data_IF_628953991554
#
_entry.id   IF_628953991554
#
_cell.length_a   1.000
_cell.length_b   1.000
_cell.length_c   1.000
_cell.angle_alpha   90.00
_cell.angle_beta   90.00
_cell.angle_gamma   90.00
#
_symmetry.space_group_name_H-M   'P 1'
#
loop_
_entity.id
_entity.type
_entity.pdbx_description
1 polymer ?
#
# COMPACT_ATOMS: atom_id res chain seq x y z
N UNK A 1 -14.94 8.59 -9.34
CA UNK A 1 -15.32 8.81 -8.04
C UNK A 1 -15.16 8.21 -6.93
N UNK A 2 -15.66 6.76 -7.27
CA UNK A 2 -15.63 5.61 -5.98
C UNK A 2 -14.15 5.37 -5.43
N UNK A 3 -13.24 5.11 -6.42
CA UNK A 3 -12.27 4.82 -5.89
C UNK A 3 -10.85 5.55 -4.79
N UNK A 4 -11.65 7.04 -5.46
CA UNK A 4 -11.01 8.16 -4.81
C UNK A 4 -11.14 8.23 -3.51
N UNK A 5 -12.76 8.02 -3.22
CA UNK A 5 -13.16 8.18 -1.77
C UNK A 5 -12.46 7.22 -1.02
N UNK A 6 -12.48 5.88 -1.49
CA UNK A 6 -11.76 4.26 -1.36
C UNK A 6 -9.97 4.73 -0.43
N UNK A 7 -9.79 5.26 -1.34
CA UNK A 7 -8.16 5.63 -0.48
C UNK A 7 -8.31 6.14 -0.18
N UNK A 8 -8.77 7.91 0.12
CA UNK A 8 -8.75 8.61 1.37
C UNK A 8 -9.34 7.90 2.69
N UNK A 9 -10.44 7.13 2.90
CA UNK A 9 -10.53 6.17 3.58
C UNK A 9 -9.99 5.24 4.13
N UNK A 10 -9.25 4.32 3.34
CA UNK A 10 -7.58 3.60 3.52
C UNK A 10 -6.37 4.70 4.67
N UNK A 11 -6.42 5.42 3.66
CA UNK A 11 -5.43 6.39 4.43
C UNK A 11 -5.87 7.29 5.68
N UNK A 12 -7.12 7.67 6.35
CA UNK A 12 -7.58 7.85 7.84
C UNK A 12 -7.88 6.85 8.54
N UNK A 13 -8.01 5.42 7.96
CA UNK A 13 -8.09 4.42 8.66
C UNK A 13 -6.81 4.05 9.34
N UNK A 14 -5.23 4.05 8.47
CA UNK A 14 -4.21 3.62 8.77
C UNK A 14 -3.53 4.59 9.88
N UNK A 15 -4.24 6.14 9.62
CA UNK A 15 -3.54 7.40 10.46
C UNK A 15 -4.19 7.25 11.74
N UNK A 16 -5.69 6.48 11.78
CA UNK A 16 -6.14 6.28 13.29
C UNK A 16 -5.56 5.44 13.55
N UNK A 17 -4.65 4.44 13.39
CA UNK A 17 -3.81 3.03 13.93
C UNK A 17 -2.66 3.73 14.17
N UNK A 18 -1.69 3.89 12.88
CA UNK A 18 -0.50 5.13 13.48
C UNK A 18 -0.05 6.83 13.21
N UNK A 19 -0.92 7.68 14.35
CA UNK A 19 -1.03 8.89 13.77
C UNK A 19 -0.28 9.10 13.46
N UNK A 20 1.39 8.52 14.05
CA UNK A 20 2.60 9.26 14.01
C UNK A 20 3.12 8.95 12.42
N UNK A 21 2.89 7.78 11.53
CA UNK A 21 3.38 7.05 10.19
C UNK A 21 3.74 8.41 9.43
N UNK A 22 4.77 8.83 9.31
CA UNK A 22 5.67 9.73 8.52
C UNK A 22 5.54 9.40 7.22
N UNK A 23 5.17 8.20 6.58
CA UNK A 23 4.98 7.35 4.88
C UNK A 23 3.36 7.75 4.98
N UNK A 24 2.29 7.29 5.67
CA UNK A 24 1.28 7.60 6.12
C UNK A 24 1.05 9.18 5.44
N UNK A 25 1.42 9.98 6.30
CA UNK A 25 1.45 11.68 6.47
C UNK A 25 1.54 11.64 4.57
N UNK A 26 2.74 11.18 4.46
CA UNK A 26 3.43 11.67 3.16
C UNK A 26 2.09 11.21 1.61
N UNK A 27 1.52 10.45 2.10
CA UNK A 27 0.94 9.75 0.78
C UNK A 27 -0.35 10.25 1.10
N UNK A 28 -1.02 10.82 2.38
CA UNK A 28 -2.06 11.81 2.73
C UNK A 28 -1.94 12.98 1.81
N UNK A 29 -0.51 13.32 1.58
CA UNK A 29 -0.10 15.01 1.14
C UNK A 29 -0.34 14.19 -0.39
N UNK A 30 0.84 12.92 -1.20
CA UNK A 30 0.39 12.27 -2.48
C UNK A 30 -0.91 12.65 -2.65
N UNK A 31 -1.87 12.13 -1.73
CA UNK A 31 -3.48 12.21 -2.43
C UNK A 31 -4.23 13.28 -2.90
N UNK A 32 -3.72 14.37 -2.13
CA UNK A 32 -4.28 15.85 -2.40
C UNK A 32 -3.36 16.54 -3.66
N UNK A 33 -1.97 16.31 -3.80
CA UNK A 33 -1.77 16.59 -5.36
C UNK A 33 -2.52 15.48 -6.32
N UNK A 34 -3.07 14.20 -6.19
CA UNK A 34 -3.89 13.68 -6.92
C UNK A 34 -5.26 14.35 -7.62
N UNK A 35 -5.71 14.56 -6.57
CA UNK A 35 -6.98 15.13 -6.85
C UNK A 35 -6.98 16.78 -7.00
N UNK A 36 -5.45 17.19 -7.40
CA UNK A 36 -5.77 18.57 -7.82
C UNK A 36 -6.03 19.70 -6.47
N UNK A 37 -5.69 18.86 -5.27
CA UNK A 37 -5.53 20.07 -4.31
C UNK A 37 -3.98 20.22 -3.83
N UNK A 38 -3.33 21.26 -4.36
CA UNK A 38 -2.40 21.35 -4.71
C UNK A 38 -1.90 22.20 -3.01
N UNK A 39 -2.52 23.35 -2.59
CA UNK A 39 -1.98 24.36 -1.59
C UNK A 39 -2.22 23.36 -0.42
N UNK A 40 -3.17 22.30 0.17
CA UNK A 40 -3.04 21.79 0.68
C UNK A 40 -2.17 20.32 0.82
N UNK A 41 -2.00 19.63 -0.39
CA UNK A 41 -0.89 18.66 -0.47
C UNK A 41 0.14 19.96 -0.05
N UNK A 42 0.48 21.06 -0.73
CA UNK A 42 1.96 21.95 0.04
C UNK A 42 1.93 21.87 1.27
N UNK A 43 0.94 22.02 1.94
CA UNK A 43 1.08 22.32 3.37
C UNK A 43 1.03 20.93 4.00
N UNK A 44 0.78 19.74 3.86
CA UNK A 44 1.15 19.01 4.23
C UNK A 44 2.50 18.18 4.12
N UNK A 45 3.45 18.50 2.95
CA UNK A 45 4.49 18.16 2.35
C UNK A 45 5.42 19.10 3.43
N UNK A 46 4.94 20.38 3.76
CA UNK A 46 5.99 20.76 4.35
C UNK A 46 5.83 20.38 5.78
N UNK A 47 4.73 20.20 6.53
CA UNK A 47 5.05 19.14 7.53
C UNK A 47 5.63 18.49 7.78
N UNK A 48 5.46 17.22 6.65
CA UNK A 48 6.28 15.75 6.62
C UNK A 48 7.51 16.37 6.43
N UNK A 49 8.15 17.67 5.74
CA UNK A 49 9.54 17.74 5.73
C UNK A 49 10.04 18.53 6.66
N UNK A 50 9.57 19.06 7.25
CA UNK A 50 9.80 19.58 9.12
C UNK A 50 9.99 18.05 9.98
N UNK A 51 9.39 17.52 10.04
CA UNK A 51 9.59 16.32 10.70
C UNK A 51 10.65 15.09 9.95
N UNK A 52 10.78 15.12 9.00
CA UNK A 52 11.41 14.51 8.02
C UNK A 52 12.60 14.70 7.15
N UNK A 53 13.11 15.49 6.81
CA UNK A 53 14.01 16.44 5.88
C UNK A 53 14.31 15.43 4.92
N UNK A 54 14.69 13.80 5.20
CA UNK A 54 15.27 12.99 4.37
C UNK A 54 14.25 12.40 3.49
N UNK A 55 12.63 12.81 3.59
CA UNK A 55 12.09 11.82 2.81
C UNK A 55 11.91 12.87 1.41
N UNK A 56 12.56 12.21 0.40
CA UNK A 56 12.85 12.03 -0.83
C UNK A 56 11.35 12.41 -1.82
N UNK A 57 10.92 11.10 -1.57
CA UNK A 57 9.42 11.58 -2.30
C UNK A 57 8.78 13.04 -1.85
N UNK A 58 8.91 13.78 -0.75
CA UNK A 58 8.24 14.47 -0.13
C UNK A 58 8.93 15.80 -0.63
N UNK A 59 10.16 15.64 -1.38
CA UNK A 59 11.15 16.72 -2.01
C UNK A 59 10.69 16.92 -3.24
N UNK A 60 10.10 15.55 -4.05
CA UNK A 60 9.90 15.34 -5.41
C UNK A 60 8.07 15.96 -5.58
N UNK A 61 7.26 14.89 -4.79
CA UNK A 61 6.31 16.07 -4.89
C UNK A 61 5.71 17.77 -4.34
N UNK A 62 6.52 18.13 -3.84
CA UNK A 62 6.54 19.30 -3.69
C UNK A 62 7.23 20.19 -4.95
N UNK A 63 7.93 19.74 -5.25
CA UNK A 63 8.25 20.82 -6.67
C UNK A 63 7.05 20.31 -7.53
N UNK A 64 6.76 19.64 -8.10
CA UNK A 64 5.63 19.13 -8.54
C UNK A 64 4.01 20.28 -8.52
N UNK A 65 3.77 20.65 -7.23
CA UNK A 65 2.87 21.03 -6.34
C UNK A 65 3.64 22.80 -6.88
N UNK A 66 4.40 23.18 -6.09
CA UNK A 66 4.82 24.03 -6.95
C UNK A 66 4.77 24.50 -7.91
N UNK A 67 5.25 23.85 -8.75
CA UNK A 67 5.28 24.47 -10.47
C UNK A 67 3.44 23.81 -10.59
N UNK A 68 2.38 23.04 -10.29
CA UNK A 68 0.53 23.34 -10.02
C UNK A 68 0.72 24.67 -10.17
N UNK A 69 1.45 25.32 -9.02
CA UNK A 69 0.61 26.43 -8.40
C UNK A 69 1.42 27.81 -9.13
N UNK A 70 2.16 27.61 -10.08
CA UNK A 70 2.95 28.70 -10.95
C UNK A 70 4.04 29.13 -9.94
N UNK A 71 4.65 28.66 -9.16
CA UNK A 71 5.69 29.20 -8.16
C UNK A 71 6.87 28.66 -8.95
N UNK A 72 7.26 29.01 -10.20
CA UNK A 72 8.59 28.58 -11.11
C UNK A 72 9.32 28.83 -10.24
N UNK A 73 10.45 30.10 -9.31
CA UNK A 73 11.26 30.01 -8.88
C UNK A 73 11.84 29.86 -8.00
N UNK A 74 10.63 29.46 -7.06
CA UNK A 74 10.97 28.47 -6.07
C UNK A 74 11.12 27.06 -6.48
N UNK A 75 10.76 26.84 -7.54
CA UNK A 75 11.25 25.19 -8.13
C UNK A 75 12.94 25.19 -8.92
N UNK A 76 12.93 26.06 -9.50
CA UNK A 76 14.98 26.81 -9.71
C UNK A 76 15.31 26.59 -9.25
N UNK A 77 15.32 27.18 -7.53
CA UNK A 77 16.01 26.69 -6.72
C UNK A 77 16.22 26.16 -5.62
N UNK A 78 14.63 25.17 -5.49
CA UNK A 78 14.46 24.27 -4.31
C UNK A 78 15.71 23.43 -3.67
N UNK A 79 16.24 22.69 -4.60
CA UNK A 79 17.23 21.91 -4.37
C UNK A 79 18.89 22.46 -4.44
N UNK A 80 18.77 23.88 -4.32
CA UNK A 80 19.88 24.72 -3.76
C UNK A 80 20.05 24.49 -2.32
N UNK A 81 19.67 24.52 -1.53
CA UNK A 81 19.66 24.22 0.19
C UNK A 81 19.81 22.85 0.17
N UNK A 82 19.34 21.65 -0.17
CA UNK A 82 19.15 20.60 -0.06
C UNK A 82 20.40 19.65 -0.04
N UNK A 83 20.58 19.08 1.35
CA UNK A 83 22.00 18.28 1.17
C UNK A 83 22.32 17.35 0.30
N UNK A 84 23.51 17.15 -0.49
CA UNK A 84 23.33 17.00 -1.88
C UNK A 84 23.24 15.11 -1.45
N UNK A 85 23.50 14.41 -0.79
CA UNK A 85 23.12 12.93 -0.37
C UNK A 85 21.80 12.86 -0.25
N UNK A 86 21.03 13.64 -0.28
CA UNK A 86 19.37 13.78 -0.82
C UNK A 86 19.04 14.42 -1.96
N UNK A 87 19.43 14.73 -2.85
CA UNK A 87 19.43 15.31 -4.39
C UNK A 87 19.47 14.07 -4.97
N UNK A 88 18.00 13.84 -6.19
CA UNK A 88 18.46 12.78 -7.13
C UNK A 88 18.54 13.39 -8.40
N UNK A 89 19.75 13.71 -8.58
CA UNK A 89 20.31 14.35 -9.60
C UNK A 89 19.48 14.46 -11.23
N UNK A 90 18.45 13.63 -11.00
CA UNK A 90 17.53 13.70 -12.15
C UNK A 90 16.32 14.30 -12.42
N UNK A 91 15.88 14.22 -11.04
CA UNK A 91 14.79 14.98 -10.24
C UNK A 91 15.19 16.55 -10.37
N UNK A 92 16.38 16.95 -9.83
CA UNK A 92 16.75 18.18 -9.49
C UNK A 92 16.98 18.79 -11.16
N UNK A 93 17.27 18.66 -12.09
CA UNK A 93 17.14 18.61 -13.21
C UNK A 93 16.03 19.07 -13.90
N UNK A 94 15.01 17.80 -13.85
CA UNK A 94 13.82 17.68 -14.32
C UNK A 94 13.13 18.94 -13.80
N UNK A 95 12.98 19.16 -12.52
CA UNK A 95 12.24 19.79 -11.41
C UNK A 95 12.74 22.15 -12.77
N UNK A 96 13.95 22.09 -12.66
CA UNK A 96 14.08 22.68 -13.85
C UNK A 96 14.10 22.94 -14.78
N UNK A 97 14.01 22.36 -15.71
CA UNK A 97 13.64 21.89 -16.82
C UNK A 97 12.00 22.41 -16.84
N UNK A 98 11.06 21.74 -16.10
CA UNK A 98 10.00 22.04 -16.47
C UNK A 98 9.74 23.26 -15.71
N UNK A 99 10.10 23.48 -15.26
CA UNK A 99 9.91 25.52 -14.07
C UNK A 99 10.11 26.39 -15.08
N UNK A 100 10.98 26.53 -16.03
CA UNK A 100 11.44 27.09 -17.02
C UNK A 100 11.07 26.97 -18.39
N UNK A 101 10.27 25.50 -18.92
CA UNK A 101 9.52 25.29 -20.00
C UNK A 101 7.83 25.86 -19.61
N UNK A 102 7.47 25.51 -18.19
CA UNK A 102 5.82 26.51 -17.95
C UNK A 102 6.36 28.06 -17.51
N UNK A 103 7.84 28.71 -17.31
CA UNK A 103 7.46 29.88 -17.37
C UNK A 103 7.57 30.41 -18.64
N UNK A 104 7.85 29.70 -19.95
CA UNK A 104 8.11 29.70 -21.32
C UNK A 104 9.39 30.54 -21.24
N UNK A 105 10.86 30.25 -20.51
CA UNK A 105 11.81 30.89 -20.54
C UNK A 105 12.68 29.53 -21.73
N UNK A 106 13.03 29.84 -22.92
CA UNK A 106 13.14 29.09 -24.22
C UNK A 106 14.32 29.00 -23.78
N UNK A 107 15.64 29.78 -23.51
CA UNK A 107 16.93 29.20 -23.20
C UNK A 107 17.29 28.79 -22.10
N UNK A 108 16.40 28.74 -21.20
CA UNK A 108 16.75 28.24 -20.35
C UNK A 108 16.23 26.48 -20.52
N UNK A 109 15.11 26.26 -20.30
CA UNK A 109 14.30 25.16 -20.96
C UNK A 109 15.11 24.69 -21.83
N UNK A 110 15.70 24.88 -22.88
CA UNK A 110 16.61 24.30 -23.69
C UNK A 110 17.89 23.44 -23.14
N UNK A 111 18.49 25.02 -22.16
CA UNK A 111 19.62 23.84 -22.04
C UNK A 111 19.25 22.82 -20.59
N UNK A 112 18.56 23.12 -19.56
CA UNK A 112 17.73 21.83 -18.93
C UNK A 112 17.29 20.60 -19.39
N UNK A 113 16.60 20.81 -20.77
CA UNK A 113 16.10 19.76 -21.32
C UNK A 113 17.10 18.80 -22.03
N UNK A 114 18.39 19.47 -22.58
CA UNK A 114 19.27 19.26 -23.22
C UNK A 114 20.28 17.91 -21.80
N UNK A 115 20.57 19.24 -21.05
CA UNK A 115 21.18 18.04 -19.37
C UNK A 115 20.49 16.97 -19.04
N UNK A 116 18.46 16.87 -19.01
CA UNK A 116 17.78 16.06 -18.21
C UNK A 116 17.84 14.81 -19.63
N UNK A 117 18.06 15.04 -20.80
CA UNK A 117 18.11 14.15 -22.10
C UNK A 117 19.41 13.30 -22.06
N UNK A 118 20.54 13.79 -21.46
CA UNK A 118 21.66 13.32 -21.28
C UNK A 118 22.13 12.60 -20.13
N UNK A 119 20.98 13.03 -19.04
CA UNK A 119 20.96 12.28 -18.23
C UNK A 119 20.16 10.44 -18.12
N UNK A 120 19.23 10.92 -18.90
CA UNK A 120 18.14 9.97 -19.16
C UNK A 120 19.00 8.69 -19.80
N UNK A 121 20.38 8.74 -20.61
CA UNK A 121 21.20 8.16 -21.48
C UNK A 121 21.83 7.30 -20.86
N UNK A 122 22.29 7.62 -19.29
CA UNK A 122 23.23 7.31 -18.54
C UNK A 122 22.94 6.10 -17.75
N UNK A 123 23.58 5.15 -17.48
CA UNK A 123 23.54 3.51 -16.43
C UNK A 123 22.57 4.30 -15.43
N UNK A 124 21.87 4.67 -14.88
CA UNK A 124 21.10 4.96 -13.66
C UNK A 124 20.22 6.90 -14.08
N UNK A 125 19.81 6.12 -15.49
CA UNK A 125 18.78 7.40 -15.54
C UNK A 125 17.33 7.60 -15.64
N UNK A 126 16.82 5.88 -15.13
CA UNK A 126 15.81 6.01 -14.95
C UNK A 126 14.43 7.05 -14.84
N UNK A 127 15.74 7.75 -13.93
CA UNK A 127 14.32 8.80 -13.44
C UNK A 127 14.14 9.97 -14.10
N UNK A 128 15.49 10.34 -14.66
CA UNK A 128 15.22 11.52 -15.64
C UNK A 128 14.78 11.03 -16.57
N UNK A 129 14.87 10.01 -17.22
CA UNK A 129 14.33 9.35 -18.41
C UNK A 129 12.46 9.56 -18.24
N UNK A 130 11.98 9.30 -17.22
CA UNK A 130 10.74 9.07 -17.20
C UNK A 130 10.21 10.86 -16.98
N UNK A 131 10.59 11.57 -16.60
CA UNK A 131 10.32 13.20 -16.81
C UNK A 131 10.59 13.55 -18.21
N UNK A 132 11.18 13.14 -18.70
CA UNK A 132 11.37 13.13 -20.29
C UNK A 132 9.59 13.45 -20.78
N UNK A 133 8.53 12.27 -20.51
CA UNK A 133 7.58 12.26 -20.52
C UNK A 133 6.80 13.56 -19.81
N UNK A 134 6.81 13.93 -18.39
CA UNK A 134 6.45 14.98 -18.36
C UNK A 134 6.94 16.20 -19.07
N UNK A 135 7.82 16.60 -19.41
CA UNK A 135 8.50 17.48 -19.66
C UNK A 135 7.82 17.55 -21.25
N UNK A 136 7.97 16.44 -22.25
CA UNK A 136 7.42 16.52 -23.62
C UNK A 136 5.56 17.39 -23.56
N UNK A 137 4.99 16.68 -22.37
CA UNK A 137 3.33 16.85 -22.00
C UNK A 137 3.18 18.63 -21.74
N UNK A 138 4.19 18.81 -20.75
CA UNK A 138 4.23 20.40 -20.64
C UNK A 138 4.90 20.92 -21.35
N UNK A 139 5.43 20.63 -22.66
CA UNK A 139 5.57 21.50 -24.05
C UNK A 139 5.07 21.27 -25.01
N UNK A 140 3.62 20.67 -24.94
CA UNK A 140 2.24 20.64 -25.91
C UNK A 140 3.27 19.52 -27.21
N UNK A 141 4.18 18.85 -27.18
CA UNK A 141 4.70 17.79 -27.77
C UNK A 141 3.99 16.47 -27.37
N UNK A 142 2.79 16.60 -28.22
CA UNK A 142 1.90 15.15 -27.48
C UNK A 142 2.41 13.87 -28.32
N UNK A 143 2.71 13.93 -29.49
CA UNK A 143 3.52 12.83 -30.20
C UNK A 143 4.81 11.96 -29.53
N UNK A 144 5.89 13.12 -28.94
CA UNK A 144 6.59 12.81 -27.99
C UNK A 144 5.92 12.11 -26.91
N UNK A 145 5.12 12.91 -26.39
CA UNK A 145 5.21 11.93 -25.07
C UNK A 145 4.46 10.60 -25.47
N UNK A 146 3.73 10.29 -26.12
CA UNK A 146 2.75 9.23 -26.63
C UNK A 146 4.12 7.87 -26.88
N UNK A 147 4.94 8.57 -27.70
CA UNK A 147 5.94 7.34 -28.04
C UNK A 147 6.58 7.30 -27.16
N UNK A 148 7.29 8.06 -25.70
CA UNK A 148 8.12 7.86 -25.06
C UNK A 148 7.42 6.88 -23.87
N UNK A 149 5.82 6.43 -23.94
CA UNK A 149 5.22 5.81 -23.27
C UNK A 149 5.10 4.34 -23.79
N UNK A 150 5.53 4.30 -25.48
CA UNK A 150 5.51 2.95 -26.00
C UNK A 150 6.51 2.69 -25.75
N UNK A 151 7.40 3.37 -25.63
CA UNK A 151 9.17 2.72 -25.43
C UNK A 151 9.14 2.75 -23.85
N UNK A 152 8.31 3.13 -23.13
CA UNK A 152 8.48 2.94 -21.62
C UNK A 152 7.91 1.67 -20.98
N UNK A 153 6.85 1.07 -22.17
CA UNK A 153 6.44 -0.21 -21.67
C UNK A 153 7.11 -0.89 -22.24
N UNK A 154 7.40 -1.33 -23.72
CA UNK A 154 8.70 -2.36 -24.10
C UNK A 154 9.98 -2.30 -23.23
N UNK A 155 10.48 -1.25 -22.60
CA UNK A 155 11.71 -1.03 -21.93
C UNK A 155 11.14 -1.78 -20.20
N UNK A 156 9.61 -1.95 -19.99
CA UNK A 156 8.99 -2.17 -18.83
C UNK A 156 9.63 -1.40 -17.43
N UNK A 157 9.63 0.11 -17.78
CA UNK A 157 9.88 1.20 -16.83
C UNK A 157 9.04 1.21 -15.68
N UNK A 158 9.76 1.05 -14.62
CA UNK A 158 9.47 0.88 -13.34
C UNK A 158 8.27 2.33 -12.71
N UNK A 159 8.83 3.71 -13.24
CA UNK A 159 8.36 4.79 -13.29
C UNK A 159 7.11 4.99 -14.08
N UNK A 160 6.54 4.60 -15.47
CA UNK A 160 5.91 4.53 -16.36
C UNK A 160 4.47 4.76 -15.35
N UNK A 161 3.95 3.88 -14.74
CA UNK A 161 2.62 4.09 -14.26
C UNK A 161 2.68 5.05 -13.20
N UNK A 162 3.27 5.19 -12.24
CA UNK A 162 3.71 6.68 -11.51
C UNK A 162 3.63 8.12 -12.31
N UNK A 163 4.23 8.29 -13.76
CA UNK A 163 3.94 9.56 -14.24
C UNK A 163 3.20 9.74 -15.21
N UNK A 164 2.27 8.26 -16.07
CA UNK A 164 1.66 8.17 -16.86
C UNK A 164 0.16 9.48 -16.07
N UNK A 165 -0.15 9.30 -15.11
CA UNK A 165 -1.79 9.67 -13.85
C UNK A 165 -1.10 11.28 -13.72
N UNK A 166 0.17 11.88 -13.64
CA UNK A 166 0.82 12.56 -13.16
C UNK A 166 -0.34 13.64 -13.20
N UNK A 167 -0.86 14.66 -12.57
CA UNK A 167 -1.65 15.80 -12.85
C UNK A 167 -0.58 17.19 -13.45
N UNK A 168 0.11 16.86 -13.66
CA UNK A 168 1.42 17.73 -14.68
C UNK A 168 1.39 17.60 -16.27
N UNK A 169 0.54 16.75 -16.36
CA UNK A 169 0.47 15.86 -17.86
C UNK A 169 -1.00 15.99 -17.82
N UNK A 170 -1.86 16.34 -17.07
CA UNK A 170 -2.95 16.84 -17.82
C UNK A 170 -3.70 17.39 -19.02
N UNK A 171 -2.84 18.09 -19.36
CA UNK A 171 -2.88 18.78 -20.89
C UNK A 171 -3.67 17.14 -21.65
N UNK A 172 -2.25 15.89 -21.39
CA UNK A 172 -2.62 14.97 -22.57
C UNK A 172 -3.43 14.29 -22.52
N UNK A 173 -5.00 14.41 -21.68
CA UNK A 173 -6.20 13.56 -21.49
C UNK A 173 -7.40 14.00 -21.98
N UNK A 174 -6.81 15.07 -23.19
CA UNK A 174 -8.18 15.68 -24.27
C UNK A 174 -7.45 14.83 -25.72
N UNK A 175 -6.33 14.35 -25.22
CA UNK A 175 -5.98 13.11 -26.79
C UNK A 175 -6.69 11.93 -26.62
N UNK A 176 -6.79 11.26 -27.57
CA UNK A 176 -7.52 9.63 -27.81
C UNK A 176 -6.89 9.25 -27.35
N UNK A 177 -5.65 8.79 -27.39
CA UNK A 177 -4.69 8.03 -26.77
C UNK A 177 -4.73 8.14 -25.52
N UNK A 178 -4.57 8.85 -24.77
CA UNK A 178 -4.54 9.18 -23.57
C UNK A 178 -5.62 7.91 -23.01
N UNK A 179 -6.83 7.88 -23.30
CA UNK A 179 -8.07 6.50 -23.07
C UNK A 179 -7.44 4.85 -23.35
N UNK A 180 -6.90 5.03 -24.22
CA UNK A 180 -6.43 3.97 -24.78
C UNK A 180 -4.95 3.04 -24.14
N UNK A 181 -4.45 4.27 -23.99
CA UNK A 181 -2.85 3.58 -23.16
C UNK A 181 -3.84 3.35 -21.35
N UNK A 182 -4.49 4.53 -20.91
CA UNK A 182 -4.72 4.34 -19.41
C UNK A 182 -5.48 2.68 -19.48
N UNK A 183 -6.72 2.86 -20.62
CA UNK A 183 -6.93 1.25 -20.46
C UNK A 183 -5.92 0.12 -20.59
N UNK A 184 -4.93 0.43 -21.47
CA UNK A 184 -3.78 -0.88 -21.62
C UNK A 184 -2.62 -1.27 -20.35
N UNK A 185 -2.51 0.27 -19.77
CA UNK A 185 -1.47 0.50 -18.61
C UNK A 185 -2.18 0.14 -17.40
N UNK A 186 -3.68 0.69 -16.83
CA UNK A 186 -4.28 0.06 -15.92
C UNK A 186 -5.70 -0.25 -15.98
N UNK A 187 -5.57 -1.35 -16.97
CA UNK A 187 -6.53 -2.68 -17.05
C UNK A 187 -6.25 -3.42 -15.53
N UNK A 188 -6.80 -2.83 -14.71
CA UNK A 188 -7.15 -3.86 -14.05
C UNK A 188 -7.65 -5.10 -14.96
N UNK A 189 -7.46 -6.32 -14.59
CA UNK A 189 -8.36 -7.75 -15.11
C UNK A 189 -9.19 -7.39 -13.90
N UNK A 190 -10.09 -7.10 -14.03
CA UNK A 190 -11.59 -6.55 -12.98
C UNK A 190 -11.76 -7.58 -11.88
N UNK A 191 -10.97 -6.89 -10.66
CA UNK A 191 -10.17 -7.72 -9.97
C UNK A 191 -10.34 -9.43 -10.62
N UNK A 192 -9.64 -9.47 -11.02
CA UNK A 192 -9.04 -11.53 -10.88
C UNK A 192 -8.26 -10.99 -9.22
N UNK A 193 -8.90 -11.33 -8.51
CA UNK A 193 -8.02 -12.03 -7.93
C UNK A 193 -6.68 -12.75 -7.93
N UNK A 194 -5.67 -12.32 -7.90
CA UNK A 194 -4.30 -13.06 -8.03
C UNK A 194 -4.61 -14.47 -7.32
N UNK A 195 -5.53 -15.25 -7.92
CA UNK A 195 -5.21 -16.62 -7.62
C UNK A 195 -4.68 -16.88 -9.02
N UNK A 196 -2.88 -16.10 -8.54
CA UNK A 196 -2.27 -17.14 -9.30
C UNK A 196 -2.55 -18.76 -9.00
N UNK A 197 -3.37 -19.24 -9.67
CA UNK A 197 -3.10 -20.62 -9.82
C UNK A 197 -2.18 -21.39 -9.83
N UNK A 198 -1.43 -21.45 -8.67
CA UNK A 198 -0.10 -21.98 -8.60
C UNK A 198 -1.13 -23.46 -8.75
N UNK A 199 -0.48 -24.17 -9.26
CA UNK A 199 -0.94 -25.71 -9.24
C UNK A 199 -1.21 -26.17 -7.60
N UNK A 200 -2.54 -26.61 -7.16
CA UNK A 200 -2.86 -26.58 -5.88
C UNK A 200 -1.96 -27.80 -5.04
N UNK A 201 -1.31 -27.27 -4.45
CA UNK A 201 -0.12 -27.84 -3.37
C UNK A 201 -0.57 -29.38 -2.54
N UNK A 202 -1.92 -29.40 -2.79
CA UNK A 202 -2.58 -30.77 -2.76
C UNK A 202 -3.92 -30.50 -3.34
N UNK A 203 -3.90 -31.74 -4.34
CA UNK A 203 -5.58 -32.25 -4.69
C UNK A 203 -6.27 -32.06 -3.66
N UNK A 204 -7.67 -32.56 -4.32
CA UNK A 204 -9.12 -32.28 -3.22
C UNK A 204 -9.41 -33.23 -2.46
N UNK A 205 -8.40 -34.91 -2.72
CA UNK A 205 -8.94 -35.66 -1.79
C UNK A 205 -7.79 -35.63 -1.39
N UNK A 206 -6.74 -35.44 -0.73
CA UNK A 206 -5.54 -35.14 0.24
C UNK A 206 -5.91 -33.82 0.84
N UNK A 207 -6.75 -32.91 0.34
CA UNK A 207 -6.98 -31.78 1.10
C UNK A 207 -8.14 -32.27 1.74
N UNK A 208 -9.16 -32.93 1.48
CA UNK A 208 -10.40 -33.20 2.38
C UNK A 208 -9.50 -33.71 3.63
N UNK A 209 -8.89 -35.32 3.26
CA UNK A 209 -8.41 -36.10 4.04
C UNK A 209 -7.19 -35.15 5.34
N UNK A 210 -6.48 -34.47 5.25
CA UNK A 210 -5.87 -33.28 5.80
C UNK A 210 -6.64 -32.37 6.41
N UNK A 211 -7.99 -31.88 5.84
CA UNK A 211 -9.30 -31.27 6.94
C UNK A 211 -9.73 -31.73 7.70
N UNK A 212 -10.27 -33.03 7.96
CA UNK A 212 -10.93 -33.98 8.46
C UNK A 212 -9.87 -34.49 9.77
N UNK A 213 -8.37 -34.36 9.10
CA UNK A 213 -7.92 -34.95 10.44
C UNK A 213 -7.33 -33.66 11.06
N UNK A 214 -7.58 -32.34 10.61
CA UNK A 214 -7.21 -31.42 11.21
C UNK A 214 -8.29 -30.81 12.07
N UNK A 215 -9.66 -31.40 11.88
CA UNK A 215 -10.79 -30.93 12.79
C UNK A 215 -11.48 -31.70 13.77
N UNK A 216 -11.06 -32.92 13.31
CA UNK A 216 -10.84 -34.40 14.28
C UNK A 216 -9.85 -34.08 15.28
N UNK A 217 -8.39 -33.80 15.35
CA UNK A 217 -7.67 -33.23 16.80
C UNK A 217 -7.86 -31.94 17.06
N UNK A 218 -8.27 -31.05 16.44
CA UNK A 218 -9.18 -29.85 16.88
C UNK A 218 -10.04 -30.37 18.12
N UNK A 219 -10.91 -31.00 17.94
CA UNK A 219 -12.11 -31.89 18.70
C UNK A 219 -11.82 -32.30 19.95
N UNK A 220 -10.87 -33.27 19.46
CA UNK A 220 -10.28 -34.28 20.55
C UNK A 220 -9.08 -33.29 21.41
N UNK A 221 -7.88 -33.36 20.96
CA UNK A 221 -7.22 -32.78 21.67
C UNK A 221 -6.91 -31.22 22.07
N UNK A 222 -7.93 -30.64 21.50
CA UNK A 222 -8.25 -28.76 21.80
C UNK A 222 -6.59 -27.99 21.92
N UNK A 223 -5.94 -28.28 20.97
CA UNK A 223 -4.65 -27.61 21.18
C UNK A 223 -4.62 -25.97 20.67
N UNK A 224 -5.85 -25.43 20.38
CA UNK A 224 -6.15 -23.81 20.94
C UNK A 224 -6.06 -23.48 21.94
N UNK A 225 -6.03 -24.41 23.20
CA UNK A 225 -5.83 -24.06 24.73
C UNK A 225 -4.97 -23.80 24.82
N UNK A 226 -3.58 -24.21 23.95
CA UNK A 226 -2.42 -23.73 24.35
C UNK A 226 -1.73 -22.20 23.87
N UNK A 227 -1.50 -21.36 24.95
CA UNK A 227 -1.07 -19.99 23.95
C UNK A 227 0.27 -19.88 23.08
N UNK A 228 1.06 -21.24 23.47
CA UNK A 228 2.11 -20.85 22.44
C UNK A 228 1.96 -22.02 21.41
N UNK A 229 0.68 -22.06 20.69
CA UNK A 229 0.03 -23.16 19.79
C UNK A 229 0.81 -22.00 18.69
N UNK A 230 1.76 -23.01 18.08
CA UNK A 230 2.03 -22.24 16.26
C UNK A 230 1.55 -23.15 15.39
N UNK A 231 1.64 -22.44 14.13
CA UNK A 231 1.55 -23.27 12.67
C UNK A 231 2.30 -24.09 12.80
N UNK A 232 3.34 -24.22 13.22
CA UNK A 232 4.62 -25.69 12.78
C UNK A 232 4.30 -26.75 13.61
N UNK A 233 3.66 -26.47 15.20
CA UNK A 233 3.49 -27.05 16.02
C UNK A 233 2.35 -27.99 16.06
N UNK A 234 1.14 -26.97 15.41
CA UNK A 234 -0.04 -27.87 15.30
C UNK A 234 0.37 -28.70 13.77
N UNK A 235 1.05 -28.08 12.63
CA UNK A 235 1.08 -29.00 11.29
C UNK A 235 1.85 -30.29 12.03
N UNK A 236 2.67 -30.58 13.20
CA UNK A 236 3.36 -31.22 13.16
C UNK A 236 2.86 -32.13 14.47
N UNK A 237 2.03 -31.71 14.90
CA UNK A 237 0.86 -32.63 15.68
C UNK A 237 -0.30 -33.39 15.31
N UNK A 238 -0.21 -32.91 13.80
CA UNK A 238 -1.36 -33.68 12.81
C UNK A 238 -0.12 -34.70 11.69
N UNK A 239 0.59 -34.45 11.62
CA UNK A 239 1.50 -34.97 10.69
C UNK A 239 2.00 -34.57 9.43
N UNK A 240 1.36 -33.48 9.17
CA UNK A 240 1.71 -32.50 7.98
C UNK A 240 2.95 -31.56 7.47
N UNK A 241 3.18 -31.52 6.89
CA UNK A 241 4.17 -29.93 6.39
C UNK A 241 3.60 -28.78 6.52
N UNK A 242 4.01 -27.68 6.98
CA UNK A 242 3.69 -26.32 7.72
C UNK A 242 3.21 -25.77 6.85
N UNK A 243 3.74 -25.84 5.32
CA UNK A 243 3.26 -24.80 4.35
C UNK A 243 1.89 -25.72 3.93
N UNK A 244 1.85 -27.00 3.80
CA UNK A 244 0.23 -27.45 3.49
C UNK A 244 -0.32 -27.12 4.51
N UNK A 245 -0.12 -27.55 6.11
CA UNK A 245 -1.45 -26.31 6.52
C UNK A 245 -1.57 -25.09 6.76
N UNK A 246 -0.37 -24.50 6.77
CA UNK A 246 -0.97 -22.89 5.79
C UNK A 246 -1.74 -22.67 4.97
N UNK A 247 -1.80 -23.64 3.21
CA UNK A 247 -2.39 -23.49 2.41
C UNK A 247 -3.42 -24.57 2.56
N UNK A 248 -4.00 -25.42 3.05
CA UNK A 248 -5.15 -25.81 3.70
C UNK A 248 -5.61 -24.68 4.03
N UNK A 249 -5.47 -24.31 5.20
CA UNK A 249 -6.43 -23.03 6.12
C UNK A 249 -6.71 -21.84 5.33
N UNK A 250 -5.75 -21.00 4.22
CA UNK A 250 -6.35 -20.28 3.75
C UNK A 250 -6.68 -20.57 1.83
N UNK A 251 -6.85 -21.97 1.72
CA UNK A 251 -7.27 -21.94 0.79
C UNK A 251 -8.50 -22.78 0.55
N UNK A 252 -8.51 -23.67 1.59
CA UNK A 252 -9.54 -24.56 2.04
C UNK A 252 -11.09 -24.07 2.60
N UNK A 253 -10.19 -23.44 4.08
CA UNK A 253 -10.93 -22.97 5.10
C UNK A 253 -10.92 -21.34 5.19
N UNK A 254 -10.60 -20.54 4.00
CA UNK A 254 -10.47 -19.20 4.02
C UNK A 254 -10.11 -18.54 5.06
N UNK A 255 -9.17 -18.77 5.80
CA UNK A 255 -8.71 -18.31 7.45
C UNK A 255 -7.51 -18.73 7.62
N UNK A 256 -6.43 -17.48 7.91
CA UNK A 256 -4.98 -17.64 8.16
C UNK A 256 -4.93 -17.85 9.58
N UNK A 257 -3.59 -18.74 9.95
CA UNK A 257 -3.72 -19.48 11.39
C UNK A 257 -4.27 -19.03 12.48
N UNK A 258 -3.84 -17.36 12.90
CA UNK A 258 -4.92 -16.80 13.60
C UNK A 258 -6.09 -16.82 13.72
N UNK A 259 -6.29 -16.22 12.77
CA UNK A 259 -7.61 -16.18 12.80
C UNK A 259 -8.85 -17.68 13.11
N UNK A 260 -8.21 -18.73 12.11
CA UNK A 260 -8.54 -20.11 12.71
C UNK A 260 -8.15 -20.36 14.01
N UNK A 261 -7.27 -20.77 14.46
CA UNK A 261 -6.98 -20.43 16.00
C UNK A 261 -8.01 -19.85 16.60
N UNK A 262 -8.18 -18.56 16.87
CA UNK A 262 -8.63 -17.67 17.51
C UNK A 262 -10.48 -17.55 17.74
N UNK A 263 -10.52 -18.33 16.67
CA UNK A 263 -12.33 -18.71 16.12
C UNK A 263 -12.13 -19.46 17.80
N UNK A 264 -11.83 -20.64 17.44
CA UNK A 264 -11.67 -21.87 18.35
C UNK A 264 -11.50 -21.42 20.32
N UNK A 265 -10.46 -20.66 19.99
CA UNK A 265 -10.22 -19.87 21.77
C UNK A 265 -11.84 -19.25 21.99
N UNK A 266 -12.41 -18.24 21.27
CA UNK A 266 -13.45 -17.54 21.44
C UNK A 266 -14.14 -18.30 21.60
N UNK A 267 -14.47 -19.26 20.76
CA UNK A 267 -15.88 -20.32 21.34
C UNK A 267 -15.56 -21.19 22.73
N UNK A 268 -14.53 -21.21 22.87
CA UNK A 268 -13.91 -21.95 24.27
C UNK A 268 -14.64 -21.00 25.18
N UNK A 269 -14.11 -20.08 25.00
CA UNK A 269 -14.14 -18.54 25.95
C UNK A 269 -16.29 -18.35 26.34
N UNK A 270 -16.36 -18.30 25.25
CA UNK A 270 -18.05 -18.47 25.19
C UNK A 270 -18.44 -19.77 26.11
N UNK A 271 -18.17 -20.53 25.90
CA UNK A 271 -18.49 -22.23 26.63
C UNK A 271 -18.06 -21.61 27.94
N UNK A 272 -17.03 -21.29 28.77
CA UNK A 272 -16.72 -21.42 29.59
C UNK A 272 -17.50 -20.33 30.37
N UNK A 273 -17.76 -19.06 29.64
CA UNK A 273 -18.78 -18.21 30.69
C UNK A 273 -19.95 -18.14 30.71
N UNK A 274 -20.67 -18.82 29.90
CA UNK A 274 -21.72 -19.59 30.67
C UNK A 274 -21.76 -20.22 31.55
N UNK A 275 -21.15 -21.11 32.24
CA UNK A 275 -21.10 -21.86 33.38
C UNK A 275 -21.42 -21.29 34.52
N UNK A 276 -21.76 -21.80 35.30
CA UNK A 276 -22.27 -21.34 36.84
C UNK A 276 -21.11 -21.43 37.83
N UNK A 277 -20.37 -22.12 37.59
CA UNK A 277 -18.92 -22.38 38.11
C UNK A 277 -17.33 -21.57 38.14
N UNK A 278 -17.67 -21.00 36.65
CA UNK A 278 -16.84 -19.69 36.54
C UNK A 278 -17.44 -18.69 36.72
N UNK A 279 -18.20 -18.08 37.22
CA UNK A 279 -18.93 -17.27 37.65
C UNK A 279 -18.01 -15.99 38.58
N UNK A 280 -16.71 -16.55 39.21
CA UNK A 280 -16.16 -15.77 40.11
C UNK A 280 -14.79 -15.50 39.34
N UNK A 281 -14.65 -16.07 38.00
CA UNK A 281 -13.61 -15.92 37.09
C UNK A 281 -13.17 -14.79 36.72
N UNK A 282 -12.50 -13.99 36.46
CA UNK A 282 -12.66 -12.69 35.83
C UNK A 282 -12.54 -12.57 34.17
N UNK A 283 -13.06 -11.96 33.14
CA UNK A 283 -13.24 -12.30 31.79
C UNK A 283 -11.34 -12.25 30.94
N UNK A 284 -10.50 -12.23 32.07
CA UNK A 284 -9.71 -11.88 31.39
C UNK A 284 -8.53 -13.83 31.99
N UNK A 285 -8.96 -13.90 32.97
CA UNK A 285 -8.96 -15.46 33.30
C UNK A 285 -9.34 -16.23 32.50
N UNK A 286 -10.68 -15.85 31.97
CA UNK A 286 -11.40 -17.31 31.23
C UNK A 286 -10.80 -17.08 29.92
N UNK A 287 -10.54 -15.60 29.31
CA UNK A 287 -9.93 -15.49 28.10
C UNK A 287 -8.39 -16.48 27.92
N UNK A 288 -7.55 -16.25 29.11
CA UNK A 288 -6.48 -16.42 29.23
C UNK A 288 -6.36 -18.28 29.16
N UNK A 289 -7.24 -18.86 30.12
CA UNK A 289 -7.73 -20.25 30.57
C UNK A 289 -8.11 -20.77 28.58
N UNK A 290 -8.58 -19.98 27.71
CA UNK A 290 -9.21 -20.20 26.57
C UNK A 290 -7.83 -20.18 25.47
N UNK A 291 -6.64 -19.88 26.33
CA UNK A 291 -5.83 -20.03 25.19
C UNK A 291 -5.03 -18.65 24.40
N UNK A 292 -5.80 -17.61 24.62
CA UNK A 292 -5.40 -16.39 24.22
C UNK A 292 -3.72 -16.04 25.56
N UNK A 293 -3.35 -15.26 24.69
CA UNK A 293 -1.88 -14.65 24.63
C UNK A 293 -1.24 -13.70 25.42
N UNK A 294 -2.89 -12.14 25.24
CA UNK A 294 -3.06 -11.05 25.48
C UNK A 294 -4.05 -10.50 25.45
N UNK A 295 -4.87 -9.71 26.83
CA UNK A 295 -5.67 -8.85 26.69
C UNK A 295 -6.28 -8.15 25.61
N UNK A 296 -5.39 -8.03 24.21
CA UNK A 296 -5.17 -6.89 23.46
C UNK A 296 -5.68 -7.96 22.49
N UNK A 297 -5.20 -9.45 22.47
CA UNK A 297 -5.38 -9.70 20.97
C UNK A 297 -6.98 -10.36 21.06
N UNK A 298 -7.61 -10.94 22.07
CA UNK A 298 -8.55 -10.96 23.00
C UNK A 298 -9.80 -10.25 22.32
N UNK A 299 -9.33 -9.23 23.42
CA UNK A 299 -10.34 -7.77 23.42
C UNK A 299 -10.65 -7.54 21.73
N UNK A 300 -9.74 -7.08 20.99
CA UNK A 300 -9.68 -7.10 19.41
C UNK A 300 -10.55 -7.97 18.41
N UNK A 301 -9.83 -9.11 18.42
CA UNK A 301 -11.14 -10.79 18.12
C UNK A 301 -12.42 -10.81 18.75
N UNK A 302 -12.27 -10.68 19.80
CA UNK A 302 -13.52 -10.80 20.72
C UNK A 302 -14.78 -10.06 19.46
N UNK A 303 -14.18 -8.23 19.84
CA UNK A 303 -15.16 -7.32 19.12
C UNK A 303 -15.24 -6.91 17.56
N UNK A 304 -13.99 -8.10 16.81
CA UNK A 304 -14.14 -8.14 15.88
C UNK A 304 -15.06 -9.38 15.26
N UNK A 305 -15.30 -10.22 15.69
CA UNK A 305 -16.18 -11.78 15.56
C UNK A 305 -17.70 -11.46 16.08
N UNK A 306 -17.90 -10.49 17.37
CA UNK A 306 -19.03 -10.40 18.15
C UNK A 306 -19.79 -8.98 17.92
N UNK A 307 -19.35 -7.71 17.09
CA UNK A 307 -19.28 -6.55 17.06
C UNK A 307 -19.29 -6.05 18.63
N UNK A 308 -19.04 -6.89 19.62
CA UNK A 308 -19.68 -6.87 20.87
C UNK A 308 -18.41 -5.94 22.02
N UNK A 309 -17.97 -5.66 22.81
CA UNK A 309 -16.74 -6.05 23.85
C UNK A 309 -17.34 -6.91 24.99
N UNK A 310 -16.41 -7.96 25.21
CA UNK A 310 -16.45 -9.07 26.57
C UNK A 310 -18.04 -8.78 27.48
N UNK A 311 -17.60 -7.52 27.62
CA UNK A 311 -18.20 -7.34 29.16
C UNK A 311 -19.62 -6.78 28.46
N UNK A 312 -19.97 -6.30 27.48
CA UNK A 312 -21.56 -6.54 27.01
C UNK A 312 -22.07 -7.52 26.49
N UNK A 313 -21.41 -8.27 26.23
CA UNK A 313 -21.54 -9.51 25.79
C UNK A 313 -22.11 -10.53 26.82
N UNK A 314 -21.22 -10.27 28.27
CA UNK A 314 -22.16 -11.36 28.96
C UNK A 314 -23.09 -10.20 30.00
N UNK A 315 -23.37 -9.29 29.86
CA UNK A 315 -25.00 -8.45 30.73
C UNK A 315 -25.99 -8.53 29.35
N UNK A 316 -25.90 -9.32 28.74
CA UNK A 316 -27.09 -9.82 27.83
C UNK A 316 -27.36 -11.47 27.98
#
# INVERSE_FOLDING_TARGET
ANEREKSQQHLEIALSINPLSEETRFFSAYYQYMINDYVKSLEMLNNCLTANPKNIPAHSIKTLCLLMLGRYDEVIHYYDDIPAELVITGEKTAAKALAYALKKDVENAAIYSEKLNAQARAANGFTADSYLFLLHAVNGETNEAFAWVEQAIEKRSSLLLLRYTDPIAGALKDDPRYELFMKSLYQTAATKEITRQKPALLDAATAAAYSNKLLAHLAENKPYLNPNLSLRGLAGEIAIHPNHLSWLLNNSIGKNFNEFINHYRLEAFKSKARKPENAQLSIEGLAYESGFNSKTVFNTYFKKETGLTPKQFLKG
#
